data_IF_440023312600
#
_entry.id   IF_440023312600
#
_cell.length_a   1.000
_cell.length_b   1.000
_cell.length_c   1.000
_cell.angle_alpha   90.00
_cell.angle_beta   90.00
_cell.angle_gamma   90.00
#
_symmetry.space_group_name_H-M   'P 1'
#
loop_
_entity.id
_entity.type
_entity.pdbx_description
1 polymer ?
#
# COMPACT_ATOMS: atom_id res chain seq x y z
N UNK A 1 -13.34 12.77 -4.14
CA UNK A 1 -12.81 12.94 -3.31
C UNK A 1 -11.86 14.37 -3.81
N UNK A 2 -12.56 15.38 -2.68
CA UNK A 2 -11.94 16.84 -2.85
C UNK A 2 -11.10 17.16 -1.75
N UNK A 3 -10.49 16.29 -0.58
CA UNK A 3 -9.94 16.79 0.36
C UNK A 3 -8.66 16.69 0.59
N UNK A 4 -7.88 16.30 -0.13
CA UNK A 4 -6.44 16.33 -0.24
C UNK A 4 -6.11 17.14 -1.48
N UNK A 5 -5.59 17.83 -0.95
CA UNK A 5 -4.29 19.13 -2.12
C UNK A 5 -3.25 18.40 -1.62
N UNK A 6 -2.25 18.21 -3.33
CA UNK A 6 -0.56 18.28 -3.09
C UNK A 6 -0.50 16.70 -4.49
N UNK A 7 0.84 16.90 -4.88
CA UNK A 7 1.09 16.48 -5.57
C UNK A 7 2.22 15.35 -4.97
N UNK A 8 2.40 13.79 -5.05
CA UNK A 8 3.18 12.74 -4.55
C UNK A 8 4.53 12.89 -5.71
N UNK A 9 4.16 13.63 -6.91
CA UNK A 9 5.53 13.36 -8.21
C UNK A 9 6.02 11.54 -8.31
N UNK A 10 4.72 11.00 -8.28
CA UNK A 10 5.00 9.48 -8.74
C UNK A 10 5.53 8.40 -7.69
N UNK A 11 5.79 9.06 -6.44
CA UNK A 11 6.65 8.69 -5.39
C UNK A 11 5.62 6.71 -5.08
N UNK A 12 6.68 5.84 -5.17
CA UNK A 12 5.92 4.70 -4.96
C UNK A 12 5.44 4.11 -3.67
N UNK A 13 4.30 4.23 -3.27
CA UNK A 13 3.53 3.45 -2.27
C UNK A 13 3.26 2.03 -2.17
N UNK A 14 3.52 1.46 -1.42
CA UNK A 14 2.90 0.18 -1.33
C UNK A 14 1.90 -0.19 -0.48
N UNK A 15 0.84 -0.84 -0.59
CA UNK A 15 -0.33 -1.08 0.59
C UNK A 15 -0.26 -2.54 0.32
N UNK A 16 0.18 -3.35 1.75
CA UNK A 16 -0.36 -4.83 1.87
C UNK A 16 -1.30 -5.01 2.95
N UNK A 17 -2.32 -6.00 3.03
CA UNK A 17 -3.30 -5.87 4.12
C UNK A 17 -4.07 -7.30 4.00
N UNK A 18 -4.33 -7.83 5.30
CA UNK A 18 -5.36 -9.03 4.48
C UNK A 18 -6.88 -8.33 4.27
N UNK A 19 -7.43 -9.01 3.72
CA UNK A 19 -9.22 -9.05 4.16
C UNK A 19 -9.86 -9.52 5.41
N UNK A 20 -9.51 -10.29 5.78
CA UNK A 20 -9.85 -10.13 7.34
C UNK A 20 -9.17 -9.61 8.82
N UNK A 21 -8.49 -8.95 8.38
CA UNK A 21 -7.65 -8.22 9.40
C UNK A 21 -8.69 -7.50 10.18
N UNK A 22 -9.02 -7.46 11.81
CA UNK A 22 -9.80 -7.26 12.51
C UNK A 22 -9.50 -5.50 12.90
N UNK A 23 -7.92 -5.31 12.92
CA UNK A 23 -7.71 -4.10 13.11
C UNK A 23 -8.15 -2.98 11.69
N UNK A 24 -7.63 -3.53 10.76
CA UNK A 24 -7.61 -2.59 9.48
C UNK A 24 -8.56 -3.16 8.37
N UNK A 25 -10.06 -2.50 8.91
CA UNK A 25 -10.66 -3.07 8.05
C UNK A 25 -10.10 -2.79 6.12
N UNK A 26 -10.54 -3.33 5.25
CA UNK A 26 -10.46 -4.01 3.87
C UNK A 26 -10.80 -2.35 3.19
N UNK A 27 -11.77 -2.10 3.76
CA UNK A 27 -12.24 -0.87 2.61
C UNK A 27 -11.22 0.35 2.61
N UNK A 28 -10.83 0.43 4.09
CA UNK A 28 -9.88 1.85 4.39
C UNK A 28 -8.79 1.26 3.84
N UNK A 29 -7.80 0.23 3.19
CA UNK A 29 -7.13 0.02 2.34
C UNK A 29 -7.50 0.37 1.34
N UNK A 30 -8.59 0.33 0.17
CA UNK A 30 -8.86 0.49 -0.79
C UNK A 30 -9.36 2.04 -0.62
N UNK A 31 -9.65 2.67 0.04
CA UNK A 31 -9.62 4.04 -0.20
C UNK A 31 -8.54 4.62 0.60
N UNK A 32 -7.21 4.43 0.68
CA UNK A 32 -6.20 5.31 1.02
C UNK A 32 -5.51 4.96 0.02
N UNK A 33 -5.66 3.99 -0.90
CA UNK A 33 -5.23 3.74 -2.06
C UNK A 33 -5.47 4.63 -3.48
N UNK A 34 -6.97 4.91 -3.49
CA UNK A 34 -7.70 5.95 -3.96
C UNK A 34 -7.05 6.98 -3.45
N UNK A 35 -6.93 7.41 -2.67
CA UNK A 35 -6.26 8.99 -2.02
C UNK A 35 -4.99 8.93 -2.59
N UNK A 36 -4.05 8.11 -2.37
CA UNK A 36 -2.65 8.65 -3.06
C UNK A 36 -2.63 8.16 -4.17
N UNK A 37 -3.63 7.44 -5.27
CA UNK A 37 -3.58 7.49 -6.78
C UNK A 37 -3.84 8.65 -7.17
N UNK A 38 -4.85 9.39 -6.34
CA UNK A 38 -5.77 10.91 -6.51
C UNK A 38 -4.37 11.80 -6.74
N UNK A 39 -3.80 11.78 -5.15
CA UNK A 39 -2.38 12.57 -5.31
C UNK A 39 -0.98 12.21 -5.91
N UNK A 40 -1.28 11.74 -7.40
CA UNK A 40 -0.15 11.01 -8.10
C UNK A 40 0.65 10.12 -7.78
N UNK A 41 0.94 9.68 -7.21
CA UNK A 41 1.40 8.37 -6.25
C UNK A 41 1.25 6.97 -7.56
N UNK A 42 2.53 6.34 -7.24
CA UNK A 42 2.66 4.85 -8.05
C UNK A 42 2.43 3.47 -7.12
N UNK A 43 1.01 3.63 -6.72
CA UNK A 43 0.75 2.68 -5.82
C UNK A 43 0.57 1.33 -6.22
N UNK A 44 0.92 0.77 -5.62
CA UNK A 44 0.79 -1.16 -5.35
C UNK A 44 -0.06 -1.42 -4.16
N UNK A 45 -1.22 -2.02 -4.46
CA UNK A 45 -2.12 -2.51 -3.23
C UNK A 45 -1.46 -3.95 -3.23
N UNK A 46 -1.91 -4.97 -2.28
CA UNK A 46 -1.88 -6.13 -2.03
C UNK A 46 -2.48 -7.11 -1.25
N UNK A 47 -3.80 -7.29 -1.46
CA UNK A 47 -4.54 -8.09 -0.39
C UNK A 47 -4.58 -9.58 -0.10
N UNK A 48 -4.39 -9.84 1.49
CA UNK A 48 -3.76 -11.28 1.50
C UNK A 48 -5.16 -11.87 1.86
N UNK A 49 -5.55 -12.97 1.26
CA UNK A 49 -7.01 -13.95 1.91
C UNK A 49 -6.52 -14.41 2.86
N UNK A 50 -7.45 -14.37 4.20
CA UNK A 50 -7.46 -15.11 5.21
C UNK A 50 -6.25 -15.24 5.88
N UNK A 51 -5.47 -13.99 5.93
CA UNK A 51 -4.01 -14.08 6.29
C UNK A 51 -4.46 -13.25 7.52
N UNK A 52 -3.67 -13.82 9.00
CA UNK A 52 -3.82 -12.87 10.05
C UNK A 52 -3.36 -11.20 10.53
N UNK A 53 -3.43 -10.54 11.25
CA UNK A 53 -2.56 -9.54 11.75
C UNK A 53 -0.95 -9.69 11.37
N UNK A 54 -0.34 -9.41 10.43
CA UNK A 54 0.97 -10.06 10.64
C UNK A 54 1.28 -9.42 9.35
N UNK A 55 3.31 -9.32 8.80
CA UNK A 55 3.19 -9.13 7.62
C UNK A 55 4.10 -10.41 7.63
N UNK A 56 3.94 -10.53 6.01
CA UNK A 56 3.87 -12.00 5.55
C UNK A 56 5.40 -11.57 4.23
N UNK A 57 6.14 -12.85 4.25
CA UNK A 57 7.44 -13.17 3.65
C UNK A 57 7.48 -12.08 2.19
N UNK A 58 5.98 -12.62 1.47
CA UNK A 58 5.70 -11.44 0.44
C UNK A 58 6.12 -10.09 -0.04
N UNK A 59 5.03 -9.33 1.43
CA UNK A 59 5.37 -8.25 1.66
C UNK A 59 6.82 -7.86 1.85
N UNK A 60 7.67 -8.55 2.69
CA UNK A 60 8.65 -8.18 3.12
C UNK A 60 10.13 -8.43 1.61
N UNK A 61 9.75 -8.86 0.89
CA UNK A 61 10.09 -9.19 -0.37
C UNK A 61 9.93 -8.20 -1.87
N UNK A 62 8.97 -7.36 -1.60
CA UNK A 62 8.90 -6.47 -2.34
C UNK A 62 9.45 -5.15 -1.73
N UNK A 63 9.41 -5.17 -0.54
CA UNK A 63 10.28 -3.89 0.31
C UNK A 63 10.96 -4.07 -0.20
N UNK A 64 12.13 -5.34 0.37
CA UNK A 64 13.34 -5.67 -0.10
C UNK A 64 13.90 -5.34 -1.49
N UNK A 65 13.25 -5.42 -2.80
CA UNK A 65 13.21 -5.41 -3.47
C UNK A 65 13.25 -3.48 -3.97
N UNK A 66 12.30 -2.92 -3.44
CA UNK A 66 11.67 -1.45 -4.25
C UNK A 66 13.59 -0.62 -3.04
N UNK A 67 13.88 -1.34 -1.84
CA UNK A 67 14.75 -1.00 -1.00
C UNK A 67 16.04 -0.85 -1.55
N UNK A 68 16.43 -2.03 -2.60
CA UNK A 68 17.85 -2.13 -3.43
C UNK A 68 17.58 -1.39 -5.02
N UNK A 69 16.52 -1.24 -5.03
CA UNK A 69 16.43 -0.46 -6.70
C UNK A 69 16.94 0.95 -5.78
N UNK A 70 16.52 1.72 -5.16
CA UNK A 70 17.05 2.67 -4.49
C UNK A 70 18.43 3.68 -4.15
N UNK A 71 19.21 2.40 -4.16
CA UNK A 71 20.32 2.16 -3.30
C UNK A 71 21.46 1.76 -4.35
N UNK A 72 20.90 1.23 -5.32
CA UNK A 72 21.65 0.78 -6.81
C UNK A 72 21.72 1.98 -7.60
#
# INVERSE_FOLDING_TARGET
>A
LPEYTGDLARTPVFLGCSDVDFHIPVERVHESADVFAALNARVEKRIYPGMGHTVNQDEAAIIRQWIKGLIG
#
